data_IF_674820970210
#
_entry.id   IF_674820970210
#
_cell.length_a   1.000
_cell.length_b   1.000
_cell.length_c   1.000
_cell.angle_alpha   90.00
_cell.angle_beta   90.00
_cell.angle_gamma   90.00
#
_symmetry.space_group_name_H-M   'P 1'
#
loop_
_entity.id
_entity.type
_entity.pdbx_description
1 polymer ?
#
# COMPACT_ATOMS: atom_id res chain seq x y z
N UNK A 1 -1.76 32.10 -8.20
CA UNK A 1 -1.22 31.25 -9.58
C UNK A 1 -0.19 29.94 -9.13
N UNK A 2 0.98 30.98 -9.27
CA UNK A 2 2.10 30.30 -9.19
C UNK A 2 2.51 29.39 -8.17
N UNK A 3 1.72 29.43 -6.69
CA UNK A 3 2.16 28.91 -5.53
C UNK A 3 0.85 27.71 -6.01
N UNK A 4 -0.19 27.58 -6.44
CA UNK A 4 -1.22 26.15 -6.59
C UNK A 4 -0.51 25.34 -7.48
N UNK A 5 0.04 26.00 -8.66
CA UNK A 5 1.04 24.93 -9.59
C UNK A 5 2.62 24.45 -8.51
N UNK A 6 2.82 24.92 -7.91
CA UNK A 6 3.99 24.31 -6.94
C UNK A 6 3.48 23.89 -6.15
N UNK A 7 2.48 23.52 -5.15
CA UNK A 7 1.70 22.40 -4.44
C UNK A 7 1.16 21.45 -5.32
N UNK A 8 0.58 21.98 -6.18
CA UNK A 8 0.49 20.81 -7.29
C UNK A 8 0.86 19.82 -7.43
N UNK A 9 2.64 20.27 -8.06
CA UNK A 9 3.45 19.20 -8.39
C UNK A 9 4.06 18.93 -7.64
N UNK A 10 4.38 19.55 -6.25
CA UNK A 10 4.87 18.82 -4.90
C UNK A 10 3.98 17.17 -4.69
N UNK A 11 2.71 17.90 -4.72
CA UNK A 11 1.93 16.72 -4.53
C UNK A 11 2.25 15.49 -5.07
N UNK A 12 2.12 15.49 -6.69
CA UNK A 12 2.22 14.38 -7.49
C UNK A 12 3.39 13.91 -7.57
N UNK A 13 4.37 14.66 -7.47
CA UNK A 13 5.92 14.36 -7.10
C UNK A 13 6.22 12.78 -5.71
N UNK A 14 5.44 13.50 -4.65
CA UNK A 14 5.45 12.71 -3.70
C UNK A 14 4.37 11.45 -3.43
N UNK A 15 3.41 11.39 -4.49
CA UNK A 15 2.61 10.57 -5.38
C UNK A 15 3.10 9.70 -5.48
N UNK A 16 4.05 9.58 -6.47
CA UNK A 16 4.43 9.02 -7.15
C UNK A 16 5.70 8.33 -6.58
N UNK A 17 6.48 9.08 -6.03
CA UNK A 17 7.53 8.24 -5.23
C UNK A 17 7.22 7.43 -4.02
N UNK A 18 6.23 7.41 -3.55
CA UNK A 18 5.36 6.87 -3.00
C UNK A 18 4.78 5.68 -3.21
N UNK A 19 4.61 5.66 -4.54
CA UNK A 19 4.29 4.20 -5.60
C UNK A 19 5.24 3.08 -5.83
N UNK A 20 6.29 4.41 -5.99
CA UNK A 20 7.40 3.54 -6.33
C UNK A 20 8.24 3.06 -5.29
N UNK A 21 8.23 3.79 -3.47
CA UNK A 21 8.36 2.67 -2.98
C UNK A 21 7.31 1.41 -2.57
N UNK A 22 6.39 1.75 -2.34
CA UNK A 22 5.66 0.43 -1.98
C UNK A 22 5.84 -0.80 -3.24
N UNK A 23 6.37 -0.05 -4.75
CA UNK A 23 6.88 -1.30 -5.57
C UNK A 23 8.09 -1.65 -5.66
N UNK A 24 8.97 -1.22 -5.38
CA UNK A 24 10.36 -1.79 -4.63
C UNK A 24 10.02 -2.78 -3.57
N UNK A 25 9.30 -1.90 -2.46
CA UNK A 25 9.16 -3.51 -1.52
C UNK A 25 8.14 -4.66 -2.04
N UNK A 26 7.48 -4.54 -2.93
CA UNK A 26 7.10 -5.84 -3.36
C UNK A 26 7.62 -6.72 -4.29
N UNK A 27 8.66 -5.54 -4.61
CA UNK A 27 9.91 -6.54 -5.64
C UNK A 27 10.65 -7.00 -5.27
N UNK A 28 11.39 -6.53 -3.65
CA UNK A 28 12.24 -7.22 -3.20
C UNK A 28 11.77 -7.78 -1.71
N UNK A 29 10.87 -7.66 -1.49
CA UNK A 29 10.24 -8.48 -0.03
C UNK A 29 9.57 -9.92 -0.37
N UNK A 30 9.40 -10.42 -1.56
CA UNK A 30 9.27 -11.60 -1.68
C UNK A 30 10.33 -12.74 -1.78
N UNK A 31 10.63 -13.64 -0.53
CA UNK A 31 11.35 -14.56 -0.46
C UNK A 31 11.19 -15.78 -1.97
N UNK A 32 10.16 -16.33 -2.72
CA UNK A 32 9.94 -16.92 -4.14
C UNK A 32 10.30 -15.69 -5.13
N UNK A 33 11.36 -15.65 -6.07
CA UNK A 33 11.60 -15.33 -7.23
C UNK A 33 10.94 -15.42 -8.40
N UNK A 34 9.23 -14.96 -7.81
CA UNK A 34 8.32 -14.86 -9.17
C UNK A 34 8.37 -13.06 -9.84
N UNK A 35 8.68 -12.93 -11.13
CA UNK A 35 8.62 -11.25 -11.40
C UNK A 35 7.29 -11.18 -11.34
N UNK A 36 7.08 -10.26 -10.27
CA UNK A 36 5.90 -9.55 -10.18
C UNK A 36 6.38 -8.66 -11.20
N UNK A 37 5.37 -7.94 -12.05
CA UNK A 37 4.77 -6.86 -12.75
C UNK A 37 4.98 -5.13 -11.88
N UNK A 38 5.62 -4.56 -12.48
CA UNK A 38 5.53 -3.27 -11.77
C UNK A 38 4.58 -2.09 -11.88
N UNK A 39 3.55 -2.70 -12.25
CA UNK A 39 2.14 -2.49 -12.24
C UNK A 39 1.12 -2.86 -11.72
N UNK A 40 1.40 -3.41 -10.70
CA UNK A 40 0.21 -4.79 -10.05
C UNK A 40 -0.85 -3.59 -9.16
N UNK A 41 -2.26 -4.42 -9.47
CA UNK A 41 -3.42 -3.96 -8.68
C UNK A 41 -3.15 -3.81 -7.45
N UNK A 42 -2.50 -4.51 -6.69
CA UNK A 42 -2.33 -4.59 -5.44
C UNK A 42 -0.93 -3.45 -4.58
N UNK A 43 -0.39 -2.55 -5.83
CA UNK A 43 0.39 -1.41 -5.21
C UNK A 43 -0.20 -0.52 -5.46
N UNK A 44 -1.61 -0.39 -6.54
CA UNK A 44 -2.43 0.60 -7.00
C UNK A 44 -3.49 1.02 -5.31
N UNK A 45 -3.95 -0.61 -4.87
CA UNK A 45 -4.41 -1.06 -3.87
C UNK A 45 -3.91 -0.34 -2.14
N UNK A 46 -2.55 -0.51 -2.31
CA UNK A 46 -1.97 -0.11 -1.23
C UNK A 46 -1.51 1.46 -0.92
N UNK A 47 -1.38 1.92 -2.44
CA UNK A 47 -1.41 3.28 -2.32
C UNK A 47 -2.09 4.31 -2.18
N UNK A 48 -3.49 3.76 -2.74
CA UNK A 48 -4.53 4.48 -2.54
C UNK A 48 -5.40 4.66 -0.87
N UNK A 49 -5.09 3.31 -0.39
CA UNK A 49 -5.35 3.06 1.09
C UNK A 49 -4.71 3.49 1.78
N UNK A 50 -3.62 3.73 1.94
CA UNK A 50 -2.79 4.34 2.47
C UNK A 50 -2.67 5.84 2.25
N UNK A 51 -3.11 6.57 1.17
CA UNK A 51 -3.34 7.82 1.39
C UNK A 51 -4.56 8.62 2.28
N UNK A 52 -5.62 7.15 1.96
CA UNK A 52 -7.02 7.29 2.23
C UNK A 52 -6.67 7.54 3.87
N UNK A 53 -5.91 6.39 4.57
CA UNK A 53 -5.50 6.05 5.99
C UNK A 53 -5.09 7.29 6.59
N UNK A 54 -3.90 7.95 5.40
CA UNK A 54 -3.19 9.20 6.26
C UNK A 54 -3.89 10.38 6.48
N UNK A 55 -5.10 10.88 5.70
CA UNK A 55 -6.14 11.84 5.53
C UNK A 55 -6.98 11.77 6.67
N UNK A 56 -7.30 10.01 7.00
CA UNK A 56 -8.14 10.17 8.21
C UNK A 56 -7.73 9.56 9.80
N UNK A 57 -6.31 9.78 9.06
CA UNK A 57 -5.45 9.74 10.66
C UNK A 57 -4.90 10.95 10.60
N UNK A 58 -5.19 11.83 10.06
CA UNK A 58 -4.68 13.82 10.19
C UNK A 58 -5.79 13.64 10.50
N UNK A 59 -7.42 14.17 10.65
CA UNK A 59 -8.38 14.17 11.13
C UNK A 59 -8.16 13.79 12.64
N UNK A 60 -7.94 12.31 12.68
CA UNK A 60 -8.26 12.07 14.03
C UNK A 60 -7.21 12.43 15.17
N UNK A 61 -5.70 12.79 14.68
CA UNK A 61 -4.83 13.64 15.34
C UNK A 61 -4.76 14.61 15.58
N UNK A 62 -5.82 16.10 14.92
CA UNK A 62 -6.25 17.33 15.08
C UNK A 62 -7.42 17.05 16.08
N UNK A 63 -8.16 16.21 16.37
CA UNK A 63 -9.20 16.17 17.20
C UNK A 63 -8.52 15.77 18.73
N UNK A 64 -7.43 14.55 19.11
CA UNK A 64 -6.42 14.30 19.83
C UNK A 64 -5.86 15.42 20.68
N UNK A 65 -6.11 16.80 20.08
CA UNK A 65 -5.23 17.97 21.04
C UNK A 65 -5.42 18.09 22.69
N UNK A 66 -6.74 17.44 23.32
CA UNK A 66 -6.66 17.75 24.55
C UNK A 66 -6.01 16.35 25.29
N UNK A 67 -6.00 15.06 24.84
CA UNK A 67 -4.81 14.28 25.27
C UNK A 67 -3.75 14.17 25.51
N UNK A 68 -3.14 15.40 24.69
CA UNK A 68 -2.25 15.62 24.36
C UNK A 68 -1.26 16.09 25.51
N UNK A 69 -2.17 17.30 26.73
CA UNK A 69 -1.96 18.23 27.51
C UNK A 69 -1.83 17.26 28.51
N UNK A 70 -2.28 15.47 28.76
CA UNK A 70 -2.42 14.96 30.05
C UNK A 70 -1.07 14.13 30.01
N UNK A 71 -0.72 13.64 28.43
CA UNK A 71 0.35 12.47 28.69
C UNK A 71 1.62 12.88 27.60
N UNK A 72 1.82 14.19 27.53
CA UNK A 72 2.77 14.99 26.71
C UNK A 72 3.51 13.94 25.42
N UNK A 73 4.58 14.15 25.60
CA UNK A 73 5.28 13.23 24.42
C UNK A 73 4.67 11.45 24.24
N UNK A 74 4.35 10.96 25.26
CA UNK A 74 3.72 9.60 25.38
C UNK A 74 2.27 9.48 24.00
N UNK A 75 1.51 10.52 24.14
CA UNK A 75 0.38 10.60 23.45
C UNK A 75 0.94 10.26 22.00
N UNK A 76 1.85 11.47 21.62
CA UNK A 76 2.04 10.95 20.06
C UNK A 76 2.84 9.82 20.16
N UNK A 77 4.26 9.50 20.47
CA UNK A 77 4.51 8.00 20.14
C UNK A 77 3.34 7.00 20.09
N UNK A 78 2.22 6.88 20.84
CA UNK A 78 1.45 5.82 20.47
C UNK A 78 0.35 6.25 19.62
N UNK A 79 0.26 7.51 19.17
CA UNK A 79 -0.47 7.58 17.76
C UNK A 79 0.25 7.39 16.74
N UNK A 80 1.79 8.02 16.83
CA UNK A 80 2.29 7.49 14.98
C UNK A 80 2.59 5.96 15.17
N UNK A 81 2.67 5.02 16.47
CA UNK A 81 2.94 3.84 16.39
C UNK A 81 1.33 3.02 15.97
N UNK A 82 0.45 3.93 16.01
CA UNK A 82 -0.86 3.31 15.63
C UNK A 82 -0.57 3.39 13.83
N UNK A 83 -0.39 4.68 13.84
CA UNK A 83 -0.06 5.28 12.02
C UNK A 83 0.77 4.25 11.41
N UNK A 84 1.39 4.00 12.05
CA UNK A 84 2.45 2.89 11.46
C UNK A 84 1.97 1.30 11.46
N UNK A 85 1.48 1.17 12.38
CA UNK A 85 0.68 -0.30 12.42
C UNK A 85 -0.49 -0.44 11.22
N UNK A 86 -1.10 0.47 10.77
CA UNK A 86 -2.00 0.88 9.87
C UNK A 86 -1.29 0.26 8.88
N UNK A 87 -0.42 1.54 8.34
CA UNK A 87 0.21 1.48 7.06
C UNK A 87 1.03 0.11 6.94
N UNK A 88 1.74 -0.52 7.94
CA UNK A 88 2.05 -1.69 7.55
C UNK A 88 1.12 -2.70 7.55
N UNK A 89 0.26 -2.82 7.71
CA UNK A 89 -1.52 -4.44 7.58
C UNK A 89 -1.84 -3.86 6.12
N UNK A 90 -1.92 -2.22 5.63
CA UNK A 90 -2.06 -1.87 3.93
C UNK A 90 -1.29 -2.52 3.24
N UNK A 91 0.25 -2.47 3.33
CA UNK A 91 1.48 -2.62 2.40
C UNK A 91 1.40 -4.04 2.56
N UNK A 92 1.00 -5.12 4.18
CA UNK A 92 0.94 -6.67 3.45
C UNK A 92 -0.64 -6.96 2.79
N UNK A 93 -1.13 -6.31 2.86
CA UNK A 93 -2.80 -6.94 2.01
C UNK A 93 -2.63 -6.46 0.99
N UNK A 94 -2.10 -5.40 0.35
CA UNK A 94 -2.06 -5.30 -1.05
C UNK A 94 -0.73 -6.43 -1.58
N UNK A 95 0.66 -6.57 -0.91
CA UNK A 95 0.67 -7.48 -1.00
C UNK A 95 0.56 -9.12 -1.44
N UNK A 96 -0.35 -9.15 -0.38
CA UNK A 96 -1.09 -10.52 -0.34
C UNK A 96 -1.87 -10.90 -1.49
N UNK A 97 -2.92 -9.60 -1.97
CA UNK A 97 -3.56 -9.17 -2.55
C UNK A 97 -2.43 -9.60 -3.84
N UNK A 98 -1.58 -8.99 -4.66
CA UNK A 98 -0.83 -9.51 -5.25
C UNK A 98 -0.44 -11.11 -5.72
N UNK A 99 -0.11 -11.72 -4.34
CA UNK A 99 -0.36 -13.10 -4.55
C UNK A 99 -1.09 -13.79 -4.84
N UNK A 100 -2.51 -13.45 -4.53
CA UNK A 100 -3.59 -13.98 -4.95
C UNK A 100 -3.68 -14.30 -6.03
N UNK A 101 -3.59 -12.91 -6.65
CA UNK A 101 -3.83 -12.39 -8.65
C UNK A 101 -2.76 -13.53 -9.05
N UNK A 102 -1.45 -13.80 -8.77
CA UNK A 102 -0.77 -14.38 -9.69
C UNK A 102 -0.79 -15.82 -9.20
N UNK A 103 -1.45 -16.37 -8.19
CA UNK A 103 -1.35 -17.88 -7.78
C UNK A 103 -2.64 -18.44 -8.39
N UNK A 104 -3.99 -17.23 -8.93
CA UNK A 104 -4.83 -17.77 -9.16
C UNK A 104 -4.95 -17.53 -10.89
N UNK A 105 -4.45 -16.87 -11.65
CA UNK A 105 -3.96 -16.92 -12.49
C UNK A 105 -2.74 -18.35 -13.30
N UNK A 106 -1.81 -18.67 -11.99
CA UNK A 106 -0.93 -20.06 -12.30
C UNK A 106 -2.09 -21.39 -12.27
N UNK A 107 -3.20 -21.40 -11.20
CA UNK A 107 -3.81 -22.65 -11.54
C UNK A 107 -5.35 -22.66 -12.60
N UNK A 108 -5.79 -21.65 -12.99
CA UNK A 108 -5.99 -21.75 -14.45
C UNK A 108 -5.71 -21.82 -15.40
N UNK A 109 -4.23 -21.92 -15.52
CA UNK A 109 -3.53 -22.41 -16.97
C UNK A 109 -2.93 -23.96 -16.69
N UNK A 110 -2.89 -24.21 -15.32
CA UNK A 110 -2.88 -25.43 -14.95
C UNK A 110 -3.86 -26.70 -15.56
N UNK A 111 -5.03 -25.81 -15.01
CA UNK A 111 -6.56 -26.43 -14.90
C UNK A 111 -6.78 -26.86 -16.65
N UNK A 112 -6.17 -25.57 -17.64
CA UNK A 112 -6.70 -25.52 -18.84
C UNK A 112 -5.80 -25.91 -20.12
N UNK A 113 -4.34 -26.44 -18.89
CA UNK A 113 -3.40 -27.23 -19.81
C UNK A 113 -3.65 -29.02 -19.66
N UNK A 114 -4.44 -29.00 -18.83
CA UNK A 114 -5.17 -30.69 -17.89
C UNK A 114 -6.49 -30.71 -19.28
N UNK A 115 -7.30 -29.81 -19.17
CA UNK A 115 -8.73 -30.08 -19.94
C UNK A 115 -8.14 -29.96 -21.58
N UNK A 116 -7.36 -29.68 -22.03
CA UNK A 116 -6.83 -29.43 -23.97
C UNK A 116 -5.72 -31.09 -23.78
N UNK A 117 -5.29 -32.00 -22.86
CA UNK A 117 -4.97 -33.11 -22.83
C UNK A 117 -5.60 -34.22 -22.91
N UNK A 118 -7.28 -34.50 -22.67
CA UNK A 118 -8.33 -34.89 -22.29
C UNK A 118 -8.66 -34.97 -23.66
N UNK A 119 -8.81 -33.79 -24.55
CA UNK A 119 -9.96 -33.53 -25.93
C UNK A 119 -8.78 -33.61 -26.98
N UNK A 120 -7.67 -34.68 -26.84
CA UNK A 120 -6.81 -35.35 -28.21
C UNK A 120 -7.53 -36.62 -28.13
#
# INVERSE_FOLDING_TARGET
MANFLIIALKDLILLILFYLTIDIIYRIGPALRKPMKSFSPGTIFATITSIITSILFGYFVDNFSTYHKIYGAISALIITLVWIRLNVLIILLGFELNAAIIVNHDLMQQVNDEVSEYDL
#
